data_IF_212177433650
#
_entry.id   IF_212177433650
#
_cell.length_a   1.000
_cell.length_b   1.000
_cell.length_c   1.000
_cell.angle_alpha   90.00
_cell.angle_beta   90.00
_cell.angle_gamma   90.00
#
_symmetry.space_group_name_H-M   'P 1'
#
loop_
_entity.id
_entity.type
_entity.pdbx_description
1 polymer ?
#
# COMPACT_ATOMS: atom_id res chain seq x y z
N UNK A 1 17.65 -5.44 -6.25
CA UNK A 1 16.29 -6.25 -6.00
C UNK A 1 14.68 -5.42 -6.41
N UNK A 2 14.35 -5.66 -7.58
CA UNK A 2 13.16 -4.91 -7.98
C UNK A 2 12.29 -5.97 -7.70
N UNK A 3 11.28 -5.52 -6.55
CA UNK A 3 10.14 -6.23 -6.03
C UNK A 3 8.80 -5.83 -7.15
N UNK A 4 8.82 -7.10 -7.83
CA UNK A 4 7.98 -6.84 -8.72
C UNK A 4 7.92 -8.21 -10.25
N UNK A 5 9.60 -8.39 -10.22
CA UNK A 5 9.68 -9.16 -11.47
C UNK A 5 9.66 -10.75 -10.81
N UNK A 6 10.12 -10.59 -9.84
CA UNK A 6 10.56 -12.45 -9.00
C UNK A 6 9.36 -12.95 -8.70
N UNK A 7 8.02 -11.86 -8.74
CA UNK A 7 6.67 -12.65 -8.43
C UNK A 7 5.40 -12.60 -8.84
N UNK A 8 5.86 -12.94 -10.64
CA UNK A 8 4.57 -12.56 -11.76
C UNK A 8 2.48 -13.19 -10.86
N UNK A 9 1.98 -12.53 -10.84
CA UNK A 9 0.06 -12.85 -10.63
C UNK A 9 0.89 -14.84 -11.55
N UNK A 10 1.30 -15.52 -11.27
CA UNK A 10 1.06 -16.73 -11.83
C UNK A 10 -0.02 -17.61 -11.74
N UNK A 11 -0.22 -18.85 -12.55
CA UNK A 11 -1.42 -19.37 -12.64
C UNK A 11 -2.35 -19.23 -11.61
N UNK A 12 -1.97 -19.24 -10.47
CA UNK A 12 -3.19 -19.28 -9.07
C UNK A 12 -3.40 -18.23 -9.62
N UNK A 13 -2.69 -17.10 -9.51
CA UNK A 13 -3.68 -15.44 -9.26
C UNK A 13 -4.62 -15.52 -10.39
N UNK A 14 -4.14 -15.93 -11.59
CA UNK A 14 -4.82 -16.23 -12.52
C UNK A 14 -5.93 -17.05 -12.28
N UNK A 15 -6.14 -17.95 -11.55
CA UNK A 15 -7.29 -19.23 -11.57
C UNK A 15 -8.48 -18.60 -10.16
N UNK A 16 -8.20 -17.39 -9.72
CA UNK A 16 -9.02 -16.59 -8.60
C UNK A 16 -10.18 -16.05 -9.10
N UNK A 17 -11.68 -16.40 -8.45
CA UNK A 17 -12.47 -15.83 -9.34
C UNK A 17 -12.16 -14.19 -8.17
N UNK A 18 -12.07 -13.39 -9.63
CA UNK A 18 -11.90 -12.05 -9.84
C UNK A 18 -13.23 -10.93 -9.78
N UNK A 19 -13.49 -9.80 -9.20
CA UNK A 19 -14.65 -9.21 -9.52
C UNK A 19 -13.90 -8.40 -10.79
N UNK A 20 -15.04 -7.70 -11.28
CA UNK A 20 -15.18 -7.14 -12.81
C UNK A 20 -14.43 -5.60 -12.59
N UNK A 21 -14.14 -5.50 -11.02
CA UNK A 21 -13.40 -4.12 -10.84
C UNK A 21 -11.98 -4.69 -10.73
N UNK A 22 -11.21 -5.80 -11.43
CA UNK A 22 -10.03 -5.59 -11.02
C UNK A 22 -9.19 -5.33 -12.08
N UNK A 23 -8.12 -4.40 -11.88
CA UNK A 23 -7.36 -3.01 -13.09
C UNK A 23 -6.55 -4.34 -13.16
N UNK A 24 -6.41 -3.83 -15.00
CA UNK A 24 -4.87 -4.73 -15.41
C UNK A 24 -4.01 -5.22 -14.94
N UNK A 25 -3.13 -5.85 -14.90
CA UNK A 25 -1.53 -6.70 -14.21
C UNK A 25 -0.63 -5.84 -14.30
N UNK A 26 -0.92 -4.76 -15.48
CA UNK A 26 0.19 -3.58 -15.62
C UNK A 26 0.17 -2.45 -14.87
N UNK A 27 -1.19 -2.07 -14.55
CA UNK A 27 -1.77 -1.06 -14.11
C UNK A 27 -1.18 -0.83 -12.02
N UNK A 28 -0.70 -2.20 -11.84
CA UNK A 28 -0.37 -2.46 -10.67
C UNK A 28 1.30 -2.07 -10.01
N UNK A 29 1.91 -2.37 -10.93
CA UNK A 29 3.16 -1.85 -10.35
C UNK A 29 3.60 -0.28 -11.06
N UNK A 30 2.83 0.00 -12.50
CA UNK A 30 2.92 1.45 -12.35
C UNK A 30 2.40 2.70 -11.29
N UNK A 31 0.80 2.20 -11.05
CA UNK A 31 0.43 2.65 -9.51
C UNK A 31 1.80 2.54 -8.33
N UNK A 32 2.20 1.63 -8.04
CA UNK A 32 3.37 1.64 -6.83
C UNK A 32 4.18 2.38 -7.23
N UNK A 33 5.00 2.42 -8.34
CA UNK A 33 5.98 3.39 -9.07
C UNK A 33 6.06 4.50 -9.23
N UNK A 34 4.90 5.13 -9.64
CA UNK A 34 4.42 6.45 -8.84
C UNK A 34 4.09 7.10 -7.72
N UNK A 35 3.66 6.01 -6.61
CA UNK A 35 3.05 6.44 -5.44
C UNK A 35 4.25 5.96 -4.40
N UNK A 36 5.55 5.32 -4.93
CA UNK A 36 6.69 5.11 -4.05
C UNK A 36 7.48 6.49 -4.39
N UNK A 37 7.42 7.06 -5.18
CA UNK A 37 8.02 8.63 -5.23
C UNK A 37 7.15 9.51 -4.92
N UNK A 38 5.84 9.89 -4.10
CA UNK A 38 5.11 10.46 -3.23
C UNK A 38 5.20 9.82 -2.22
N UNK A 39 5.20 9.03 -1.30
CA UNK A 39 5.92 8.36 -0.44
C UNK A 39 7.37 9.03 0.10
N UNK A 40 8.34 8.31 -1.44
CA UNK A 40 10.02 9.67 -1.03
C UNK A 40 9.87 10.91 -0.63
N UNK A 41 8.88 11.82 -1.16
CA UNK A 41 9.05 13.02 -1.08
C UNK A 41 8.14 13.41 0.07
N UNK A 42 7.03 12.86 0.52
CA UNK A 42 6.42 13.08 1.96
C UNK A 42 7.59 12.84 3.16
N UNK A 43 8.30 11.70 3.28
CA UNK A 43 9.24 11.36 4.13
C UNK A 43 9.79 12.17 4.15
N UNK A 44 10.47 12.75 2.99
CA UNK A 44 11.68 13.65 2.93
C UNK A 44 11.39 15.08 3.75
N UNK A 45 9.89 15.15 3.17
CA UNK A 45 9.06 16.56 4.12
C UNK A 45 9.10 16.58 5.38
N UNK A 46 8.51 15.25 5.97
CA UNK A 46 8.69 14.94 7.66
C UNK A 46 10.03 15.24 7.93
N UNK A 47 11.01 14.80 7.16
CA UNK A 47 12.27 14.80 7.90
C UNK A 47 12.57 16.07 8.04
N UNK A 48 12.61 16.73 7.14
CA UNK A 48 13.25 18.44 6.84
C UNK A 48 12.33 19.28 7.95
N UNK A 49 10.99 18.89 8.37
CA UNK A 49 10.51 19.67 9.15
C UNK A 49 10.00 18.89 10.45
N UNK A 50 11.24 18.05 10.67
CA UNK A 50 11.55 17.89 12.14
C UNK A 50 10.36 16.57 12.98
N UNK A 51 9.36 16.20 11.81
CA UNK A 51 8.08 15.80 12.18
C UNK A 51 8.39 14.21 12.75
N UNK A 52 9.25 14.12 14.03
CA UNK A 52 9.66 12.81 14.47
C UNK A 52 8.15 11.83 14.63
N UNK A 53 7.07 12.41 14.97
CA UNK A 53 6.21 11.62 15.32
C UNK A 53 5.45 11.36 14.39
N UNK A 54 5.83 11.38 12.78
CA UNK A 54 4.73 11.33 11.36
C UNK A 54 5.96 10.62 10.73
N UNK A 55 7.35 10.45 10.72
CA UNK A 55 8.30 10.10 10.35
C UNK A 55 8.18 8.47 10.91
N UNK A 56 7.65 8.21 12.00
CA UNK A 56 7.81 6.84 12.77
C UNK A 56 6.12 6.35 12.34
N UNK A 57 5.06 6.62 12.27
CA UNK A 57 4.02 6.29 10.59
C UNK A 57 4.72 6.10 9.03
N UNK A 58 5.19 6.71 9.13
CA UNK A 58 6.08 6.64 7.74
C UNK A 58 6.76 5.55 7.77
N UNK A 59 7.59 5.39 8.77
CA UNK A 59 8.88 4.02 8.99
C UNK A 59 7.39 2.61 8.94
N UNK A 60 6.64 2.62 9.76
CA UNK A 60 5.74 1.63 10.26
C UNK A 60 5.10 1.19 8.55
N UNK A 61 4.23 2.56 8.10
CA UNK A 61 3.87 1.81 6.82
C UNK A 61 4.11 1.38 5.80
N UNK A 62 6.27 2.00 6.26
CA UNK A 62 6.75 1.37 5.11
C UNK A 62 7.15 -0.17 5.31
N UNK A 63 7.44 -0.42 6.02
CA UNK A 63 7.39 -2.28 6.79
C UNK A 63 6.72 -2.93 6.77
N UNK A 64 5.39 -2.58 6.92
CA UNK A 64 3.54 -3.11 6.39
C UNK A 64 3.94 -3.57 4.94
N UNK A 65 4.35 -2.30 4.52
CA UNK A 65 3.93 -2.50 2.53
C UNK A 65 5.16 -3.01 2.12
N UNK A 66 6.07 -3.37 2.58
CA UNK A 66 7.44 -4.51 2.44
C UNK A 66 6.67 -5.61 2.67
N UNK A 67 6.33 -6.10 4.22
CA UNK A 67 5.57 -7.36 4.22
C UNK A 67 4.26 -7.58 3.61
N UNK A 68 4.04 -6.63 2.93
CA UNK A 68 2.51 -7.33 1.95
C UNK A 68 2.68 -8.42 1.11
N UNK A 69 3.42 -7.71 0.21
CA UNK A 69 3.98 -8.78 -1.22
C UNK A 69 4.48 -10.08 -0.57
N UNK A 70 5.31 -10.42 0.29
CA UNK A 70 5.22 -11.62 0.54
C UNK A 70 4.50 -12.50 1.25
N UNK A 71 3.47 -12.00 2.22
CA UNK A 71 2.59 -12.56 2.49
C UNK A 71 1.40 -13.36 1.75
N UNK A 72 1.25 -11.83 0.63
CA UNK A 72 -0.35 -12.23 -0.61
C UNK A 72 0.16 -13.14 -1.64
N UNK A 73 1.70 -12.67 -1.77
CA UNK A 73 1.92 -13.53 -3.06
C UNK A 73 2.89 -14.68 -3.05
N UNK A 74 3.60 -14.54 -2.17
CA UNK A 74 4.74 -15.66 -1.57
C UNK A 74 4.32 -16.89 -0.73
N UNK A 75 3.10 -16.51 0.30
CA UNK A 75 2.80 -17.39 1.02
C UNK A 75 1.39 -17.72 0.67
N UNK A 76 0.58 -17.39 -0.05
CA UNK A 76 -0.90 -17.53 -0.61
C UNK A 76 -2.11 -17.06 0.73
N UNK A 77 -1.25 -16.71 1.39
CA UNK A 77 -2.06 -15.89 2.83
C UNK A 77 -3.39 -14.99 2.48
N UNK A 78 -4.45 -15.22 1.85
CA UNK A 78 -5.00 -14.28 1.72
C UNK A 78 -6.00 -13.13 2.62
N UNK A 79 -6.24 -14.16 3.72
CA UNK A 79 -7.04 -13.18 5.01
C UNK A 79 -5.63 -12.09 6.01
N UNK A 80 -4.36 -12.69 6.28
CA UNK A 80 -3.12 -12.45 6.21
C UNK A 80 -2.49 -11.44 6.21
N UNK A 81 -2.75 -11.37 4.31
CA UNK A 81 -2.56 -10.44 3.63
C UNK A 81 -3.38 -8.74 3.33
N UNK A 82 -5.14 -9.43 3.79
CA UNK A 82 -6.10 -8.47 4.13
C UNK A 82 -5.39 -7.65 5.46
N UNK A 83 -5.36 -8.23 6.77
CA UNK A 83 -4.79 -7.92 7.96
C UNK A 83 -3.74 -6.63 7.91
N UNK A 84 -2.99 -7.12 7.07
CA UNK A 84 -1.58 -6.07 6.71
C UNK A 84 -2.10 -5.17 5.73
N UNK A 85 -2.49 -5.09 4.93
CA UNK A 85 -3.19 -4.21 4.31
C UNK A 85 -4.23 -2.83 4.75
N UNK A 86 -4.71 -3.65 5.57
CA UNK A 86 -5.97 -2.80 6.45
C UNK A 86 -5.36 -2.12 7.53
N UNK A 87 -3.89 -2.49 8.16
CA UNK A 87 -3.06 -1.76 8.86
C UNK A 87 -2.21 -0.64 8.65
N UNK A 88 -2.31 -1.30 7.11
CA UNK A 88 -1.33 0.00 6.24
C UNK A 88 -2.12 0.96 6.05
N UNK A 89 -3.11 0.78 5.61
CA UNK A 89 -4.09 1.75 5.68
C UNK A 89 -4.35 2.64 6.99
N UNK A 90 -4.42 2.14 7.88
CA UNK A 90 -5.00 2.81 9.13
C UNK A 90 -3.24 3.92 9.16
N UNK A 91 -2.33 3.12 9.37
CA UNK A 91 -1.05 3.79 9.23
C UNK A 91 -1.24 4.91 8.29
N UNK A 92 -1.34 4.71 7.25
CA UNK A 92 -1.65 5.98 6.17
C UNK A 92 -2.39 7.14 6.34
N UNK A 93 -3.42 6.90 7.39
CA UNK A 93 -4.79 8.06 7.39
C UNK A 93 -3.88 8.10 8.83
N UNK A 94 -3.35 7.89 9.98
CA UNK A 94 -2.78 8.27 10.87
C UNK A 94 -1.55 9.42 10.33
N UNK A 95 -0.97 9.23 9.51
CA UNK A 95 -0.08 9.73 9.15
C UNK A 95 -0.35 11.47 8.35
N UNK A 96 -1.60 10.81 7.61
CA UNK A 96 -2.11 12.45 6.64
C UNK A 96 -2.72 13.34 7.74
N UNK A 97 -3.35 12.41 9.31
CA UNK A 97 -4.29 13.10 10.39
C UNK A 97 -3.17 13.88 10.58
N UNK A 98 -2.27 13.48 11.57
CA UNK A 98 -0.79 13.97 11.78
C UNK A 98 0.07 15.18 11.36
N UNK A 99 -0.24 15.13 10.11
CA UNK A 99 0.88 15.81 8.86
C UNK A 99 -0.27 16.66 8.43
N UNK A 100 -1.67 16.80 8.90
CA UNK A 100 -2.42 17.82 7.76
C UNK A 100 -2.36 18.95 8.62
N UNK A 101 -2.05 19.61 9.35
CA UNK A 101 -2.07 21.25 9.91
C UNK A 101 -0.77 21.29 10.19
N UNK A 102 0.48 20.96 10.10
CA UNK A 102 1.81 20.79 10.38
C UNK A 102 2.51 20.99 8.61
N UNK A 103 2.41 19.85 7.84
CA UNK A 103 2.86 19.86 6.46
C UNK A 103 2.00 19.64 5.72
N UNK A 104 1.19 20.12 5.18
CA UNK A 104 -0.12 19.89 4.10
C UNK A 104 0.36 19.24 3.16
N UNK A 105 1.23 19.84 2.13
CA UNK A 105 1.81 19.27 1.26
C UNK A 105 2.50 17.48 1.13
N UNK A 106 3.00 17.14 2.94
CA UNK A 106 3.33 15.52 2.81
C UNK A 106 1.51 14.77 3.11
N UNK A 107 0.79 15.50 3.89
CA UNK A 107 -0.91 14.92 3.20
C UNK A 107 -1.64 14.59 2.50
N UNK A 108 -1.04 15.86 1.58
CA UNK A 108 -1.93 15.71 0.06
C UNK A 108 -1.08 14.74 -0.54
N UNK A 109 0.14 14.57 -0.41
CA UNK A 109 0.96 13.29 -1.20
C UNK A 109 0.37 11.78 -1.07
N UNK A 110 0.22 11.72 0.23
CA UNK A 110 0.06 10.63 0.98
C UNK A 110 -2.19 10.29 0.61
N UNK A 111 -2.47 10.71 0.29
CA UNK A 111 -4.20 11.08 -0.33
C UNK A 111 -3.89 10.00 -0.95
N UNK A 112 -3.56 10.01 -2.68
CA UNK A 112 -3.34 8.98 -3.82
C UNK A 112 -3.02 7.89 -3.26
N UNK A 113 -2.37 7.95 -2.89
CA UNK A 113 -1.55 6.47 -1.56
C UNK A 113 -2.65 5.90 -0.86
N UNK A 114 -3.75 6.66 -0.17
CA UNK A 114 -4.52 5.92 1.26
C UNK A 114 -5.55 5.18 -0.14
N UNK A 115 -5.65 6.30 -1.60
CA UNK A 115 -6.95 6.17 -2.06
C UNK A 115 -6.64 4.37 -2.89
N UNK A 116 -5.66 4.47 -3.21
CA UNK A 116 -4.77 2.85 -3.84
C UNK A 116 -4.96 1.63 -3.09
N UNK A 117 -4.51 2.35 -1.63
CA UNK A 117 -4.27 0.85 -0.53
C UNK A 117 -6.18 0.64 0.02
N UNK A 118 -6.80 1.80 -0.27
CA UNK A 118 -7.92 1.42 -0.05
C UNK A 118 -8.81 0.12 -1.03
N UNK A 119 -8.80 0.77 -2.48
CA UNK A 119 -8.79 0.22 -3.45
C UNK A 119 -8.63 -1.39 -3.49
N UNK A 120 -7.04 -1.47 -3.24
CA UNK A 120 -6.15 -3.21 -2.94
C UNK A 120 -6.64 -3.50 -1.58
N UNK A 121 -7.13 -3.14 -0.54
CA UNK A 121 -7.83 -3.94 0.69
C UNK A 121 -9.51 -4.34 -0.02
N UNK A 122 -10.22 -3.52 -0.15
CA UNK A 122 -11.58 -3.53 -0.90
C UNK A 122 -11.36 -5.31 -1.96
N UNK A 123 -10.33 -5.00 -2.82
CA UNK A 123 -10.07 -5.97 -3.93
C UNK A 123 -9.81 -7.85 -3.22
N UNK A 124 -8.46 -7.46 -2.30
CA UNK A 124 -8.44 -8.64 -1.26
C UNK A 124 -9.33 -8.72 -0.32
N UNK A 125 -10.04 -8.30 0.04
CA UNK A 125 -11.36 -8.63 0.68
C UNK A 125 -12.68 -9.28 -0.24
N UNK A 126 -12.67 -8.83 -1.12
CA UNK A 126 -13.70 -9.29 -1.84
C UNK A 126 -12.98 -11.01 -2.50
N UNK A 127 -11.50 -10.68 -2.45
CA UNK A 127 -11.27 -12.31 -3.23
C UNK A 127 -11.23 -13.22 -1.80
N UNK A 128 -11.27 -12.79 -0.62
CA UNK A 128 -11.06 -13.21 0.97
C UNK A 128 -12.81 -13.72 0.75
N UNK A 129 -13.81 -13.16 0.55
CA UNK A 129 -14.73 -13.88 0.53
C UNK A 129 -15.35 -14.33 -0.70
N UNK A 130 -14.94 -14.65 -1.94
CA UNK A 130 -15.15 -15.33 -2.75
C UNK A 130 -14.27 -16.38 -2.61
N UNK A 131 -13.29 -16.93 -2.33
CA UNK A 131 -12.84 -18.22 -1.77
C UNK A 131 -12.44 -18.49 -0.26
#
# INVERSE_FOLDING_TARGET
>A
MVIGINNPPGDWYAGLQKPWFTPPGILFPIAWTVLYILIAVAGWRVVRAGLKGALALWLVQMALNFSWSPTFFGAHLIGWGLAIILAMLAMILLFIAKTWRTERTAALLFLPYAAWVAFASLLNGSIALAN
#
